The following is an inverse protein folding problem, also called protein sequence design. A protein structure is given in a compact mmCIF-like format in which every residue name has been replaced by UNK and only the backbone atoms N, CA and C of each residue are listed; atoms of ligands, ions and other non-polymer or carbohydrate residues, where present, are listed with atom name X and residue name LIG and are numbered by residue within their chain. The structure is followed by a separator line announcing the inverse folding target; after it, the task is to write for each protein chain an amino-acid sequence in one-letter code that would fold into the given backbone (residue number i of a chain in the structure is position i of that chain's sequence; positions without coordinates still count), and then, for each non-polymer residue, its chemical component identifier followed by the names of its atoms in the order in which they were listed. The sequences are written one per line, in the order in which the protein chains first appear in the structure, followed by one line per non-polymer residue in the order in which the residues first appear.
data_IF_236837977875
#
_entry.id   IF_236837977875
#
_cell.length_a   1.000
_cell.length_b   1.000
_cell.length_c   1.000
_cell.angle_alpha   90.00
_cell.angle_beta   90.00
_cell.angle_gamma   90.00
#
_symmetry.space_group_name_H-M   'P 1'
#
loop_
_entity.id
_entity.type
_entity.pdbx_description
1 polymer ?
#
# COMPACT_ATOMS: atom_id res chain seq x y z
N UNK A 1 41.64 -34.14 38.19
CA UNK A 1 41.43 -35.01 39.10
C UNK A 1 42.41 -34.78 40.16
N UNK A 2 42.16 -34.13 41.47
CA UNK A 2 42.93 -33.35 42.16
C UNK A 2 44.13 -34.35 42.78
N UNK A 3 45.23 -34.07 43.16
CA UNK A 3 45.79 -35.09 43.51
C UNK A 3 45.57 -35.31 45.24
N UNK A 4 45.67 -36.54 45.33
CA UNK A 4 45.23 -36.95 46.49
C UNK A 4 46.45 -37.10 47.94
N UNK A 5 47.31 -36.27 47.57
CA UNK A 5 48.71 -36.00 48.74
C UNK A 5 48.83 -34.32 48.34
N UNK A 6 49.28 -34.09 49.71
CA UNK A 6 49.20 -32.44 49.38
C UNK A 6 50.94 -32.46 49.45
N UNK A 7 51.99 -31.52 48.73
CA UNK A 7 53.11 -30.92 48.57
C UNK A 7 53.43 -30.87 49.85
N UNK A 8 52.48 -30.52 51.10
CA UNK A 8 53.27 -30.56 52.71
C UNK A 8 53.00 -31.79 53.56
N UNK A 9 51.77 -32.46 52.73
CA UNK A 9 52.33 -33.99 53.30
C UNK A 9 53.45 -35.01 52.80
N UNK A 10 53.93 -34.41 51.34
CA UNK A 10 55.11 -34.78 51.09
C UNK A 10 56.41 -34.33 51.71
N UNK A 11 56.13 -33.30 51.67
CA UNK A 11 57.52 -32.73 52.83
C UNK A 11 57.60 -33.00 54.47
N UNK A 12 56.16 -33.58 54.81
CA UNK A 12 55.75 -34.06 56.17
C UNK A 12 56.18 -35.63 56.03
N UNK A 13 56.46 -36.17 55.10
CA UNK A 13 56.69 -37.72 55.28
C UNK A 13 58.04 -38.08 56.02
N UNK A 14 57.82 -39.30 56.46
CA UNK A 14 59.26 -39.75 57.37
C UNK A 14 58.65 -41.33 57.07
N UNK A 15 60.43 -42.07 56.42
CA UNK A 15 60.56 -43.13 56.35
C UNK A 15 61.30 -43.98 57.34
N UNK A 16 60.76 -45.28 57.98
CA UNK A 16 61.45 -46.06 58.31
C UNK A 16 63.02 -46.23 57.72
N UNK A 17 63.90 -46.39 58.90
CA UNK A 17 65.43 -46.48 58.68
C UNK A 17 65.40 -48.20 58.49
N UNK A 18 65.90 -48.92 57.48
CA UNK A 18 66.43 -50.42 57.27
C UNK A 18 67.72 -50.38 56.87
N UNK A 19 68.32 -51.71 57.43
CA UNK A 19 69.78 -52.14 57.42
C UNK A 19 69.82 -52.32 55.33
N UNK A 20 70.53 -51.83 54.84
CA UNK A 20 70.87 -51.19 53.26
C UNK A 20 69.74 -50.77 52.39
N UNK A 21 69.17 -49.21 53.35
CA UNK A 21 68.51 -48.63 53.00
C UNK A 21 68.84 -47.44 51.89
N UNK A 22 67.69 -46.85 51.52
CA UNK A 22 68.76 -45.00 50.73
C UNK A 22 69.22 -44.42 51.58
N UNK A 23 69.87 -43.34 51.24
CA UNK A 23 70.41 -42.46 52.02
C UNK A 23 69.31 -41.20 52.09
N UNK A 24 69.40 -40.84 53.65
CA UNK A 24 67.98 -39.70 53.90
C UNK A 24 67.98 -38.43 53.29
N UNK A 25 68.81 -38.13 53.49
CA UNK A 25 69.26 -36.58 53.28
C UNK A 25 68.78 -36.69 51.27
N UNK A 26 69.51 -37.35 50.70
CA UNK A 26 69.13 -37.36 49.20
C UNK A 26 67.66 -37.78 48.71
N UNK A 27 67.02 -38.87 49.39
CA UNK A 27 65.48 -38.81 49.95
C UNK A 27 64.80 -37.49 50.07
N UNK A 28 64.98 -37.03 51.22
CA UNK A 28 64.38 -35.50 51.80
C UNK A 28 64.58 -34.32 50.04
N UNK A 29 65.84 -34.13 49.81
CA UNK A 29 65.93 -33.39 48.70
C UNK A 29 64.97 -33.94 47.64
N UNK A 30 65.28 -35.00 47.19
CA UNK A 30 64.56 -35.19 46.13
C UNK A 30 62.58 -35.16 46.52
N UNK A 31 62.63 -35.65 47.56
CA UNK A 31 60.45 -34.96 48.18
C UNK A 31 60.64 -33.58 48.27
N UNK A 32 61.24 -32.53 48.62
CA UNK A 32 61.52 -31.39 48.34
C UNK A 32 60.99 -30.89 47.15
N UNK A 33 62.18 -31.12 46.30
CA UNK A 33 61.69 -30.95 45.20
C UNK A 33 60.52 -31.58 44.42
N UNK A 34 60.31 -32.59 44.59
CA UNK A 34 58.66 -33.25 44.22
C UNK A 34 57.43 -32.53 44.76
N UNK A 35 57.44 -31.47 46.42
CA UNK A 35 56.70 -31.11 46.20
C UNK A 35 56.39 -29.97 46.00
N UNK A 36 57.88 -29.00 45.76
CA UNK A 36 57.66 -27.88 44.84
C UNK A 36 57.07 -28.01 43.32
N UNK A 37 57.06 -28.82 42.51
CA UNK A 37 56.52 -29.32 41.36
C UNK A 37 54.96 -29.47 41.60
N UNK A 38 54.85 -29.97 42.70
CA UNK A 38 53.14 -30.47 42.81
C UNK A 38 52.83 -28.91 43.27
N UNK A 39 53.41 -28.42 44.04
CA UNK A 39 52.74 -27.20 44.50
C UNK A 39 52.18 -25.99 43.04
N UNK A 40 53.75 -25.98 42.26
CA UNK A 40 53.56 -25.35 40.86
C UNK A 40 52.36 -25.58 40.03
N UNK A 41 52.39 -26.90 40.22
CA UNK A 41 51.19 -27.80 39.20
C UNK A 41 50.12 -27.93 39.52
N UNK A 42 49.54 -27.54 40.75
CA UNK A 42 48.14 -27.47 41.60
C UNK A 42 48.28 -25.91 41.62
N UNK A 43 48.88 -25.04 41.40
CA UNK A 43 48.64 -23.61 40.90
C UNK A 43 48.27 -23.45 39.49
N UNK A 44 49.03 -23.43 38.43
CA UNK A 44 49.19 -23.66 36.99
C UNK A 44 47.23 -24.17 36.89
N UNK A 45 46.41 -25.42 37.56
CA UNK A 45 45.78 -26.45 37.55
C UNK A 45 45.05 -25.70 38.09
N UNK A 46 44.53 -24.72 39.44
CA UNK A 46 43.70 -23.40 39.66
C UNK A 46 43.41 -23.06 38.54
N UNK A 47 44.61 -22.16 38.05
CA UNK A 47 44.55 -20.65 37.20
C UNK A 47 44.05 -21.44 36.15
N UNK A 48 44.11 -22.61 35.05
CA UNK A 48 43.45 -23.00 34.22
C UNK A 48 42.36 -23.18 34.42
N UNK A 49 41.99 -23.49 35.77
CA UNK A 49 40.72 -23.99 35.78
C UNK A 49 39.63 -23.03 35.74
N UNK A 50 39.93 -21.42 36.40
CA UNK A 50 39.41 -20.33 36.33
C UNK A 50 39.17 -20.01 35.11
N UNK A 51 40.20 -19.69 34.41
CA UNK A 51 40.34 -19.42 33.12
C UNK A 51 39.56 -20.24 32.12
N UNK A 52 39.35 -22.00 31.90
CA UNK A 52 38.25 -22.27 31.59
C UNK A 52 36.72 -22.13 31.74
N UNK A 53 36.81 -22.06 33.11
CA UNK A 53 35.14 -21.09 33.51
C UNK A 53 35.00 -20.00 32.82
N UNK A 54 35.78 -19.16 32.83
CA UNK A 54 35.79 -17.76 32.42
C UNK A 54 35.28 -18.00 31.02
N UNK A 55 36.22 -18.34 30.24
CA UNK A 55 36.00 -18.73 28.82
C UNK A 55 34.55 -19.69 28.38
N UNK A 56 34.48 -20.53 29.28
CA UNK A 56 32.71 -20.97 28.85
C UNK A 56 31.16 -20.43 29.12
N UNK A 57 31.73 -19.49 30.19
CA UNK A 57 30.83 -18.77 30.28
C UNK A 57 30.29 -17.89 29.15
N UNK A 58 31.69 -16.89 28.87
CA UNK A 58 31.70 -16.17 27.70
C UNK A 58 31.30 -16.60 26.36
N UNK A 59 31.76 -18.47 25.80
CA UNK A 59 31.10 -19.01 25.29
C UNK A 59 29.68 -19.04 25.09
N UNK A 60 28.96 -19.02 26.82
CA UNK A 60 27.69 -19.63 26.83
C UNK A 60 26.85 -17.82 26.47
N UNK A 61 27.64 -16.76 26.40
CA UNK A 61 26.74 -15.75 26.07
C UNK A 61 26.88 -15.44 24.60
N UNK A 62 28.21 -15.83 24.18
CA UNK A 62 27.84 -15.27 22.66
C UNK A 62 27.22 -16.39 21.99
N UNK A 63 26.97 -17.21 22.00
CA UNK A 63 25.75 -18.85 22.08
C UNK A 63 24.40 -17.81 21.97
N UNK A 64 24.15 -17.44 23.12
CA UNK A 64 22.70 -16.81 23.39
C UNK A 64 22.84 -15.62 22.94
N UNK A 65 23.42 -14.66 22.75
CA UNK A 65 23.48 -13.57 21.64
C UNK A 65 23.47 -13.47 20.18
N UNK A 66 23.71 -14.87 19.38
CA UNK A 66 23.41 -15.08 18.76
C UNK A 66 22.45 -15.94 18.14
N UNK A 67 22.20 -16.36 18.86
CA UNK A 67 20.38 -17.18 19.17
C UNK A 67 19.80 -16.07 19.13
N UNK A 68 19.69 -14.97 19.00
CA UNK A 68 18.78 -13.52 19.34
C UNK A 68 19.11 -12.56 18.54
N UNK A 69 20.35 -12.47 17.74
CA UNK A 69 20.03 -12.20 16.60
C UNK A 69 20.01 -13.26 15.64
N UNK A 70 20.16 -14.24 15.37
CA UNK A 70 19.20 -15.49 14.39
C UNK A 70 17.80 -15.17 14.58
N UNK A 71 16.60 -15.15 15.59
CA UNK A 71 15.90 -14.93 15.40
C UNK A 71 15.25 -13.41 15.27
N UNK A 72 16.04 -12.19 15.44
CA UNK A 72 15.46 -11.42 14.95
C UNK A 72 15.97 -11.00 13.76
N UNK A 73 16.85 -11.75 12.63
CA UNK A 73 17.10 -12.04 11.60
C UNK A 73 15.91 -12.68 11.15
N UNK A 74 15.62 -13.92 11.27
CA UNK A 74 14.28 -14.13 11.37
C UNK A 74 13.04 -13.75 11.29
N UNK A 75 12.50 -12.95 12.13
CA UNK A 75 11.65 -12.22 12.07
C UNK A 75 11.93 -10.64 11.55
N UNK A 76 13.08 -10.28 11.07
CA UNK A 76 12.70 -9.08 10.17
C UNK A 76 12.59 -9.41 8.52
N UNK A 77 13.38 -10.89 8.37
CA UNK A 77 12.92 -11.40 6.98
C UNK A 77 11.30 -11.62 6.45
N UNK A 78 11.30 -12.41 7.71
CA UNK A 78 9.13 -13.03 7.87
C UNK A 78 8.43 -11.40 7.40
N UNK A 79 8.84 -10.23 8.12
CA UNK A 79 8.37 -9.29 8.19
C UNK A 79 8.25 -8.29 6.87
N UNK A 80 9.57 -8.53 6.79
CA UNK A 80 9.59 -7.76 5.17
C UNK A 80 8.77 -8.48 3.64
N UNK A 81 8.55 -9.81 4.06
CA UNK A 81 8.14 -10.75 3.24
C UNK A 81 6.81 -9.99 3.20
N UNK A 82 6.00 -9.87 4.52
CA UNK A 82 4.57 -9.82 5.03
C UNK A 82 3.98 -8.43 3.89
N UNK A 83 5.19 -7.60 4.56
CA UNK A 83 5.03 -6.20 4.12
C UNK A 83 5.14 -5.88 2.72
N UNK A 84 6.22 -6.32 1.46
CA UNK A 84 5.73 -6.92 0.44
C UNK A 84 4.59 -7.91 0.19
N UNK A 85 4.04 -8.31 0.63
CA UNK A 85 2.95 -9.35 -0.15
C UNK A 85 1.74 -8.45 0.35
N UNK A 86 1.49 -7.92 1.35
CA UNK A 86 0.30 -6.59 2.06
C UNK A 86 0.32 -5.30 0.67
N UNK A 87 1.98 -5.20 0.80
CA UNK A 87 2.12 -3.76 -0.37
C UNK A 87 1.63 -3.91 -1.74
N UNK A 88 1.75 -5.41 -2.22
CA UNK A 88 1.42 -5.82 -3.65
C UNK A 88 -0.29 -6.09 -3.90
N UNK A 89 -1.01 -6.64 -2.70
CA UNK A 89 -2.28 -6.75 -2.39
C UNK A 89 -2.98 -5.50 -2.11
N UNK A 90 -2.69 -4.80 -1.57
CA UNK A 90 -2.98 -2.69 -1.31
C UNK A 90 -2.67 -2.15 -3.20
N UNK A 91 -1.72 -2.37 -3.68
CA UNK A 91 -1.50 -1.82 -4.87
C UNK A 91 -2.84 -2.58 -5.94
N UNK A 92 -2.79 -3.71 -5.81
CA UNK A 92 -4.06 -4.32 -6.91
C UNK A 92 -5.20 -4.04 -6.38
N UNK A 93 -5.34 -3.65 -4.65
CA UNK A 93 -7.05 -2.85 -5.03
C UNK A 93 -7.05 -1.98 -5.28
N UNK A 94 -6.15 -0.70 -4.85
CA UNK A 94 -5.95 0.45 -5.40
C UNK A 94 -6.28 0.30 -7.34
N UNK A 95 -5.59 -0.53 -8.08
CA UNK A 95 -5.65 -0.06 -9.48
C UNK A 95 -6.91 -0.99 -10.33
N UNK A 96 -7.59 -2.16 -9.11
CA UNK A 96 -8.95 -2.50 -9.27
C UNK A 96 -9.99 -1.65 -8.78
N UNK A 97 -10.08 -0.62 -8.01
CA UNK A 97 -11.09 0.19 -7.77
C UNK A 97 -10.79 1.94 -8.68
N UNK A 98 -9.31 1.68 -8.84
CA UNK A 98 -9.20 2.98 -9.70
C UNK A 98 -9.88 2.50 -11.24
N UNK A 99 -9.88 1.42 -11.75
CA UNK A 99 -10.21 1.07 -13.27
C UNK A 99 -11.83 0.85 -12.27
N UNK A 100 -12.83 0.59 -12.12
CA UNK A 100 -13.77 0.99 -11.71
C UNK A 100 -14.85 1.93 -11.72
N UNK A 101 -13.65 2.97 -10.74
CA UNK A 101 -14.51 4.23 -10.91
C UNK A 101 -13.96 5.47 -12.16
N UNK A 102 -12.94 4.72 -13.29
CA UNK A 102 -12.61 4.74 -14.49
C UNK A 102 -13.98 4.10 -15.69
N UNK A 103 -14.29 2.98 -15.29
CA UNK A 103 -15.27 2.61 -15.61
C UNK A 103 -16.32 3.27 -15.59
N UNK A 104 -17.32 3.41 -14.59
CA UNK A 104 -17.85 4.49 -14.21
C UNK A 104 -18.50 5.78 -14.60
N UNK A 105 -17.43 6.42 -14.28
CA UNK A 105 -17.00 7.88 -15.27
C UNK A 105 -17.47 8.20 -16.50
N UNK A 106 -16.72 7.27 -17.93
CA UNK A 106 -17.23 6.94 -18.72
C UNK A 106 -18.66 6.55 -18.96
N UNK A 107 -19.02 5.20 -18.21
CA UNK A 107 -20.10 5.11 -18.36
C UNK A 107 -21.34 6.62 -17.79
N UNK A 108 -21.16 7.00 -16.85
CA UNK A 108 -21.75 8.10 -15.81
C UNK A 108 -21.70 9.40 -18.04
N UNK A 109 -20.16 9.67 -18.40
CA UNK A 109 -20.09 10.55 -19.54
C UNK A 109 -21.10 10.29 -20.96
N UNK A 110 -21.25 8.51 -20.95
CA UNK A 110 -22.11 8.10 -22.01
C UNK A 110 -22.63 8.36 -22.25
N UNK A 111 -23.77 8.35 -20.71
CA UNK A 111 -25.72 8.31 -20.38
C UNK A 111 -25.85 9.86 -20.64
N UNK A 112 -24.85 10.68 -19.99
CA UNK A 112 -25.34 12.47 -19.83
C UNK A 112 -24.63 12.39 -21.41
N UNK A 113 -23.97 12.49 -22.27
CA UNK A 113 -23.71 12.35 -23.68
C UNK A 113 -25.23 12.14 -24.45
N UNK A 114 -26.15 10.94 -24.39
CA UNK A 114 -27.29 10.14 -24.84
C UNK A 114 -28.25 11.05 -24.38
N UNK A 115 -28.56 11.49 -23.57
CA UNK A 115 -29.66 12.42 -22.66
C UNK A 115 -29.57 13.93 -24.00
N UNK A 116 -28.30 14.75 -23.79
CA UNK A 116 -27.96 15.54 -24.47
C UNK A 116 -28.18 15.40 -25.72
N UNK A 117 -27.79 14.54 -26.73
CA UNK A 117 -28.37 14.26 -27.81
C UNK A 117 -29.93 14.14 -28.11
N UNK A 118 -30.52 13.64 -27.05
CA UNK A 118 -31.89 13.20 -27.05
C UNK A 118 -32.88 14.22 -27.17
N UNK A 119 -32.16 15.32 -26.10
CA UNK A 119 -32.41 17.00 -25.83
C UNK A 119 -32.69 17.56 -27.14
N UNK A 120 -31.23 16.99 -27.87
CA UNK A 120 -31.05 18.30 -29.53
C UNK A 120 -32.13 17.82 -30.49
N UNK A 121 -32.26 16.50 -30.34
CA UNK A 121 -33.02 15.91 -31.38
C UNK A 121 -34.70 16.45 -31.04
N UNK A 122 -34.85 16.57 -29.44
CA UNK A 122 -36.52 17.04 -29.42
C UNK A 122 -36.52 18.86 -29.74
N UNK A 123 -35.71 19.37 -28.92
CA UNK A 123 -35.29 20.54 -29.56
C UNK A 123 -35.25 20.94 -30.77
N UNK A 124 -35.06 20.11 -31.80
CA UNK A 124 -35.20 20.77 -33.41
C UNK A 124 -36.15 20.08 -34.14
N UNK A 125 -36.87 19.10 -34.02
CA UNK A 125 -38.58 18.98 -33.76
C UNK A 125 -39.67 20.14 -33.74
N UNK A 126 -39.07 20.26 -31.76
CA UNK A 126 -39.65 21.88 -31.58
C UNK A 126 -39.83 23.20 -32.38
N UNK A 127 -38.39 23.03 -32.88
CA UNK A 127 -37.92 24.24 -33.41
C UNK A 127 -39.00 24.27 -35.02
N UNK A 128 -38.37 23.04 -35.55
CA UNK A 128 -39.10 22.71 -37.07
C UNK A 128 -40.97 22.96 -36.81
N UNK A 129 -41.73 22.84 -35.77
CA UNK A 129 -43.06 22.75 -35.47
C UNK A 129 -43.17 24.08 -35.48
N UNK A 130 -42.39 24.83 -34.72
CA UNK A 130 -42.78 26.50 -34.48
C UNK A 130 -42.21 27.05 -35.59
N UNK A 131 -41.38 26.61 -36.59
CA UNK A 131 -41.70 27.07 -38.31
C UNK A 131 -42.76 26.57 -38.51
N UNK A 132 -43.11 25.92 -38.97
CA UNK A 132 -44.33 25.42 -39.31
C UNK A 132 -45.76 26.38 -38.75
N UNK A 133 -45.76 26.23 -37.80
CA UNK A 133 -46.82 27.16 -37.10
C UNK A 133 -46.87 28.68 -37.44
N UNK A 134 -45.27 28.90 -37.63
CA UNK A 134 -45.20 30.75 -37.68
C UNK A 134 -45.45 30.78 -39.49
N UNK A 135 -45.47 30.25 -40.26
CA UNK A 135 -45.26 30.55 -41.77
C UNK A 135 -46.95 30.25 -41.61
N UNK A 136 -47.30 28.96 -41.51
CA UNK A 136 -49.33 29.27 -41.55
C UNK A 136 -50.20 30.57 -40.98
N UNK A 137 -49.38 31.27 -39.94
CA UNK A 137 -50.08 32.20 -39.38
C UNK A 137 -49.51 33.50 -40.25
N UNK A 138 -48.49 33.58 -40.59
CA UNK A 138 -48.33 34.09 -41.96
C UNK A 138 -49.05 34.14 -43.01
N UNK A 139 -49.18 33.06 -43.74
CA UNK A 139 -50.39 32.71 -44.85
C UNK A 139 -51.50 33.06 -44.52
N UNK A 140 -52.20 32.69 -43.25
CA UNK A 140 -53.64 33.19 -42.34
C UNK A 140 -53.54 34.60 -43.07
N UNK A 141 -52.41 35.81 -41.88
CA UNK A 141 -52.63 37.07 -42.17
C UNK A 141 -52.92 37.51 -43.86
N UNK A 142 -51.91 37.19 -44.61
CA UNK A 142 -51.67 37.23 -45.85
C UNK A 142 -52.77 36.75 -47.01
N UNK A 143 -53.52 35.95 -46.25
CA UNK A 143 -55.24 35.78 -47.01
C UNK A 143 -55.88 36.51 -46.66
N UNK A 144 -55.99 36.78 -45.21
CA UNK A 144 -56.78 38.32 -44.94
C UNK A 144 -56.61 39.59 -45.53
N UNK A 145 -55.67 40.37 -45.62
CA UNK A 145 -54.89 40.92 -46.19
C UNK A 145 -54.90 40.96 -47.70
N UNK A 146 -55.40 40.27 -48.70
CA UNK A 146 -55.61 39.54 -50.25
C UNK A 146 -57.18 39.48 -50.10
N UNK A 147 -57.93 39.24 -49.23
CA UNK A 147 -59.44 39.79 -48.95
C UNK A 147 -59.54 40.99 -49.11
N UNK A 148 -59.15 41.99 -47.41
CA UNK A 148 -59.63 42.75 -47.84
C UNK A 148 -58.92 43.90 -48.79
N UNK A 149 -58.20 43.34 -49.77
CA UNK A 149 -58.07 44.52 -50.45
C UNK A 149 -59.06 43.99 -51.72
N UNK A 150 -59.37 42.83 -52.01
CA UNK A 150 -60.71 42.33 -53.10
C UNK A 150 -61.71 42.43 -52.64
N UNK A 151 -62.26 43.47 -51.04
CA UNK A 151 -63.60 43.95 -50.94
C UNK A 151 -63.00 45.58 -51.29
N UNK A 152 -62.01 46.16 -50.61
CA UNK A 152 -61.82 47.36 -51.38
C UNK A 152 -61.90 47.66 -52.80
N UNK A 153 -61.24 46.74 -53.88
CA UNK A 153 -61.70 47.10 -55.11
C UNK A 153 -63.00 46.77 -55.51
N UNK A 154 -63.58 45.68 -55.01
CA UNK A 154 -65.15 45.90 -55.16
C UNK A 154 -65.88 46.92 -54.49
N UNK A 155 -65.63 47.34 -53.60
CA UNK A 155 -66.67 48.69 -53.04
C UNK A 155 -66.08 49.90 -53.93
N UNK A 156 -64.81 50.28 -54.70
CA UNK A 156 -64.44 51.06 -55.02
C UNK A 156 -65.26 50.72 -56.80
N UNK A 157 -65.45 49.04 -57.38
CA UNK A 157 -65.77 49.23 -58.15
C UNK A 157 -67.98 49.45 -58.58
N UNK A 158 -68.25 48.82 -57.36
CA UNK A 158 -69.50 49.45 -57.37
C UNK A 158 -70.10 51.15 -56.93
N UNK A 159 -69.20 51.97 -56.45
CA UNK A 159 -69.18 53.36 -55.99
C UNK A 159 -68.95 53.88 -57.54
N UNK A 160 -68.38 53.41 -58.51
CA UNK A 160 -68.38 53.95 -60.19
C UNK A 160 -69.90 53.08 -61.08
N UNK A 161 -70.48 52.86 -59.85
CA UNK A 161 -71.44 51.79 -61.06
C UNK A 161 -72.74 52.03 -60.08
N UNK A 162 -73.19 53.63 -60.45
CA UNK A 162 -74.00 54.21 -59.79
C UNK A 162 -74.82 54.37 -60.85
N UNK A 163 -75.76 53.95 -61.29
CA UNK A 163 -76.98 54.53 -62.34
C UNK A 163 -77.91 55.55 -62.59
N UNK A 164 -76.73 56.51 -63.44
CA UNK A 164 -78.12 57.96 -63.79
C UNK A 164 -79.54 56.99 -64.01
N UNK A 165 -80.06 57.35 -63.28
CA UNK A 165 -81.57 57.42 -63.69
C UNK A 165 -81.39 58.72 -64.59
N UNK A 166 -81.90 58.45 -65.76
CA UNK A 166 -82.73 59.38 -66.55
C UNK A 166 -84.26 58.81 -66.23
N UNK A 167 -85.22 59.64 -65.68
CA UNK A 167 -86.09 59.32 -65.59
C UNK A 167 -86.66 60.43 -66.47
N UNK A 168 -87.83 60.01 -67.79
CA UNK A 168 -88.21 60.91 -68.67
C UNK A 168 -89.31 61.04 -68.11
N UNK A 169 -90.19 62.16 -67.83
CA UNK A 169 -91.78 62.64 -68.73
C UNK A 169 -91.91 63.88 -69.32
N UNK A 170 -92.51 64.44 -70.05
CA UNK A 170 -93.67 65.53 -70.86
C UNK A 170 -92.67 65.70 -72.00
N UNK A 171 -93.59 65.40 -73.47
CA UNK A 171 -95.27 65.47 -73.46
C UNK A 171 -95.61 64.04 -74.36
#
# INVERSE_FOLDING_TARGET
MRPSISPLDIRKRTFPVRFRGLDRNEVTQYLDVVADDLEELMRTLDELERENGHLKDEVARHRESENSLRETLMMAQRNAELLRTDSEREADRILAEANRQGERLVQQSLEKAAEKEKRIRELRVERKNFHLKLQGMLDMFQQVLNFDKEEEDLDHSVSVMRPKRKDGEAV
#
